data_IF_109751995343
#
_entry.id   IF_109751995343
#
_cell.length_a   1.000
_cell.length_b   1.000
_cell.length_c   1.000
_cell.angle_alpha   90.00
_cell.angle_beta   90.00
_cell.angle_gamma   90.00
#
_symmetry.space_group_name_H-M   'P 1'
#
loop_
_entity.id
_entity.type
_entity.pdbx_description
1 polymer ?
#
# COMPACT_ATOMS: atom_id res chain seq x y z
N UNK A 1 12.05 9.22 13.37
CA UNK A 1 11.32 9.33 12.51
C UNK A 1 9.93 8.68 13.14
N UNK A 2 8.62 9.46 12.97
CA UNK A 2 7.56 8.98 13.53
C UNK A 2 6.78 8.07 12.34
N UNK A 3 6.42 7.20 12.10
CA UNK A 3 6.09 6.85 11.15
C UNK A 3 4.34 7.44 11.08
N UNK A 4 4.16 7.30 9.99
CA UNK A 4 2.14 8.18 9.81
C UNK A 4 1.32 7.42 10.40
N UNK A 5 0.27 8.11 10.90
CA UNK A 5 -0.83 7.31 11.37
C UNK A 5 -1.64 6.66 10.05
N UNK A 6 -2.35 5.30 10.58
CA UNK A 6 -3.09 4.63 9.42
C UNK A 6 -4.49 5.64 8.49
N UNK A 7 -5.06 6.23 9.76
CA UNK A 7 -5.87 7.62 8.94
C UNK A 7 -4.92 8.44 7.96
N UNK A 8 -3.85 9.04 8.15
CA UNK A 8 -2.65 9.70 7.38
C UNK A 8 -2.31 8.60 6.03
N UNK A 9 -2.36 7.84 6.07
CA UNK A 9 -2.13 6.74 4.89
C UNK A 9 -3.16 6.20 3.95
N UNK A 10 -4.68 6.33 4.71
CA UNK A 10 -6.02 6.55 3.91
C UNK A 10 -6.05 7.67 3.32
N UNK A 11 -5.50 8.86 4.16
CA UNK A 11 -5.95 10.01 2.87
C UNK A 11 -4.91 10.21 1.93
N UNK A 12 -3.47 9.70 2.42
CA UNK A 12 -2.15 9.86 1.52
C UNK A 12 -3.10 9.06 0.19
N UNK A 13 -3.24 7.62 0.37
CA UNK A 13 -3.64 6.83 -0.78
C UNK A 13 -5.13 7.07 -1.35
N UNK A 14 -5.78 7.56 -0.56
CA UNK A 14 -7.59 8.04 -1.51
C UNK A 14 -6.99 9.38 -2.41
N UNK A 15 -5.99 10.36 -1.93
CA UNK A 15 -5.33 11.08 -3.50
C UNK A 15 -4.41 10.69 -4.16
N UNK A 16 -4.38 9.35 -4.11
CA UNK A 16 -3.28 8.71 -5.22
C UNK A 16 -1.53 8.96 -4.98
N UNK A 17 -1.41 9.14 -3.82
CA UNK A 17 0.27 9.21 -3.10
C UNK A 17 0.65 7.92 -2.95
N UNK A 18 1.93 7.56 -2.67
CA UNK A 18 2.77 6.80 -2.29
C UNK A 18 3.35 6.48 -1.22
N UNK A 19 3.26 5.43 -0.42
CA UNK A 19 3.85 4.89 0.86
C UNK A 19 4.56 3.93 0.98
N UNK A 20 5.64 3.70 1.93
CA UNK A 20 6.23 2.98 1.98
C UNK A 20 6.97 2.49 3.33
N UNK A 21 6.63 0.97 3.47
CA UNK A 21 6.92 0.38 5.55
C UNK A 21 7.46 -0.75 5.14
N UNK A 22 8.06 -0.27 6.20
CA UNK A 22 9.41 -2.03 6.06
C UNK A 22 8.31 -2.70 7.28
N UNK A 23 8.50 -4.20 6.60
CA UNK A 23 8.14 -5.10 7.75
C UNK A 23 9.00 -6.42 7.55
N UNK A 24 9.43 -7.02 9.07
CA UNK A 24 10.24 -8.00 9.10
C UNK A 24 11.62 -7.85 8.55
N UNK A 25 12.34 -6.50 8.02
CA UNK A 25 13.58 -6.62 6.97
C UNK A 25 12.95 -6.55 5.93
N UNK A 26 12.12 -6.46 5.26
CA UNK A 26 11.99 -6.07 3.84
C UNK A 26 11.08 -5.03 3.45
N UNK A 27 11.34 -4.56 2.77
CA UNK A 27 10.51 -2.64 2.49
C UNK A 27 9.71 -2.93 1.54
N UNK A 28 8.90 -2.54 1.61
CA UNK A 28 7.28 -2.60 0.71
C UNK A 28 6.56 -0.98 0.33
N UNK A 29 6.14 -0.97 -1.09
CA UNK A 29 5.53 0.30 -1.53
C UNK A 29 4.15 -0.03 -2.03
N UNK A 30 3.26 0.53 -1.17
CA UNK A 30 1.56 1.02 -2.47
C UNK A 30 1.83 2.16 -2.54
N UNK A 31 1.38 1.69 -4.03
CA UNK A 31 1.20 3.02 -4.91
C UNK A 31 0.35 2.51 -6.00
N UNK A 32 -0.46 4.05 -6.23
CA UNK A 32 -1.08 4.24 -7.33
C UNK A 32 -0.35 3.86 -8.61
N UNK A 33 -1.11 3.13 -9.89
CA UNK A 33 -0.26 2.31 -10.71
C UNK A 33 -1.32 2.90 -11.61
N UNK A 34 -1.21 3.53 -12.96
CA UNK A 34 -1.92 3.87 -13.74
C UNK A 34 -1.45 2.73 -15.12
N UNK A 35 -2.81 1.69 -15.50
CA UNK A 35 -2.05 0.98 -16.85
C UNK A 35 -3.02 0.98 -17.43
N UNK A 36 -2.81 0.93 -18.61
CA UNK A 36 -4.35 0.96 -20.29
C UNK A 36 -4.85 1.61 -19.80
N UNK A 37 -5.37 2.70 -19.59
CA UNK A 37 -6.65 3.46 -19.18
C UNK A 37 -7.14 3.41 -17.89
N UNK A 38 -7.14 2.06 -16.96
CA UNK A 38 -7.15 1.92 -15.21
C UNK A 38 -6.06 2.01 -14.63
N UNK A 39 -6.63 2.63 -13.38
CA UNK A 39 -5.85 2.89 -12.43
C UNK A 39 -5.62 1.13 -11.63
N UNK A 40 -4.51 0.89 -11.07
CA UNK A 40 -4.35 0.04 -9.60
C UNK A 40 -3.83 0.10 -8.83
N UNK A 41 -4.82 -0.05 -7.08
CA UNK A 41 -3.72 -0.27 -5.92
C UNK A 41 -3.14 -1.12 -5.82
N UNK A 42 -1.49 -0.72 -5.86
CA UNK A 42 -0.97 -1.94 -6.47
C UNK A 42 0.77 -2.09 -4.67
N UNK A 43 0.37 -3.10 -3.79
CA UNK A 43 1.90 -3.41 -3.09
C UNK A 43 2.83 -3.87 -3.67
N UNK A 44 3.56 -3.40 -3.48
CA UNK A 44 5.45 -3.84 -4.40
C UNK A 44 5.87 -4.53 -3.36
N UNK A 45 6.69 -5.72 -3.45
CA UNK A 45 7.30 -5.67 -2.29
C UNK A 45 9.13 -5.96 -2.81
N UNK A 46 9.37 -4.63 -2.00
CA UNK A 46 11.00 -4.25 -2.86
C UNK A 46 12.10 -5.14 -2.03
N UNK A 47 12.06 -6.20 -1.99
CA UNK A 47 12.80 -7.74 -1.53
C UNK A 47 14.17 -6.82 -2.50
N UNK A 48 15.54 -6.67 -2.08
CA UNK A 48 16.79 -6.66 -2.77
C UNK A 48 16.61 -6.82 -3.68
N UNK A 49 16.40 -8.68 -4.14
CA UNK A 49 16.73 -9.26 -4.77
C UNK A 49 15.89 -9.56 -6.07
N UNK A 50 14.16 -9.29 -5.99
CA UNK A 50 12.99 -9.51 -6.62
C UNK A 50 12.10 -8.38 -6.79
N UNK A 51 11.87 -7.02 -7.22
CA UNK A 51 10.76 -6.87 -6.64
C UNK A 51 9.62 -7.39 -7.26
N UNK A 52 8.61 -7.51 -6.50
CA UNK A 52 7.54 -8.17 -6.74
C UNK A 52 6.24 -7.61 -6.38
N UNK A 53 5.01 -7.41 -7.30
CA UNK A 53 3.92 -7.02 -6.64
C UNK A 53 2.94 -8.32 -6.11
N UNK A 54 2.51 -8.36 -4.58
CA UNK A 54 2.29 -9.20 -3.88
C UNK A 54 0.66 -8.58 -4.13
N UNK A 55 -0.27 -7.12 -4.13
CA UNK A 55 -1.26 -7.22 -3.58
C UNK A 55 -1.54 -6.12 -5.11
N UNK A 56 -2.58 -6.34 -6.13
CA UNK A 56 -2.92 -5.28 -6.99
C UNK A 56 -4.86 -5.16 -7.07
N UNK A 57 -5.19 -4.14 -6.87
CA UNK A 57 -6.71 -4.24 -7.12
C UNK A 57 -6.71 -2.81 -7.83
N UNK A 58 -7.82 -2.99 -8.98
CA UNK A 58 -8.66 -1.96 -9.72
C UNK A 58 -8.92 -0.94 -8.93
N UNK A 59 -9.34 0.27 -9.51
CA UNK A 59 -9.12 2.05 -8.80
C UNK A 59 -9.94 2.64 -9.73
N UNK A 60 -10.78 3.32 -8.90
CA UNK A 60 -11.15 4.06 -10.22
C UNK A 60 -10.29 5.01 -11.08
N UNK A 61 -10.33 5.34 -12.21
CA UNK A 61 -9.40 6.55 -12.82
C UNK A 61 -10.06 7.82 -12.86
N UNK A 62 -11.07 8.22 -11.91
CA UNK A 62 -11.43 9.75 -12.02
C UNK A 62 -11.91 9.59 -10.36
N UNK A 63 -10.98 10.41 -9.78
CA UNK A 63 -11.56 11.21 -8.18
C UNK A 63 -10.83 10.38 -7.02
N UNK A 64 -11.12 10.18 -6.05
CA UNK A 64 -10.21 9.78 -4.94
C UNK A 64 -10.89 8.09 -5.04
N UNK A 65 -9.63 7.76 -4.48
CA UNK A 65 -9.59 6.00 -3.69
C UNK A 65 -10.96 5.73 -2.67
N UNK A 66 -11.88 4.89 -3.53
CA UNK A 66 -12.88 4.75 -2.23
C UNK A 66 -12.00 3.83 -1.30
N UNK A 67 -12.28 3.96 -0.17
CA UNK A 67 -11.54 3.39 1.13
C UNK A 67 -12.10 1.99 1.12
N UNK A 68 -13.23 1.56 0.83
CA UNK A 68 -13.01 0.05 0.80
C UNK A 68 -12.62 -1.00 -0.36
N UNK A 69 -11.77 -0.13 -1.29
CA UNK A 69 -10.61 -0.57 -1.98
C UNK A 69 -9.62 -0.31 -1.31
N UNK A 70 -9.33 0.93 -0.40
CA UNK A 70 -7.97 0.68 0.28
C UNK A 70 -7.57 -0.76 1.23
N UNK A 71 -9.38 -0.74 1.88
CA UNK A 71 -9.23 -1.65 2.65
C UNK A 71 -8.90 -3.04 2.04
N UNK A 72 -9.98 -3.25 1.46
CA UNK A 72 -9.59 -4.37 0.56
C UNK A 72 -8.28 -4.80 0.40
N UNK A 73 -7.17 -3.76 0.40
CA UNK A 73 -5.75 -3.87 -0.37
C UNK A 73 -4.84 -4.17 0.77
N UNK A 74 -5.67 -3.23 1.70
CA UNK A 74 -4.85 -3.49 3.69
C UNK A 74 -5.33 -4.60 4.40
N UNK A 75 -6.38 -5.56 3.85
CA UNK A 75 -6.62 -6.69 4.18
C UNK A 75 -6.01 -7.74 3.69
N UNK A 76 -5.81 -7.64 2.48
CA UNK A 76 -5.06 -8.54 1.89
C UNK A 76 -3.90 -9.27 2.36
N UNK A 77 -3.88 -10.70 2.95
CA UNK A 77 -2.88 -11.42 3.52
C UNK A 77 -1.73 -12.09 2.75
N UNK A 78 -1.27 -10.59 2.43
CA UNK A 78 0.52 -10.82 1.54
C UNK A 78 1.61 -11.05 2.50
N UNK A 79 1.06 -10.55 3.72
CA UNK A 79 2.57 -10.97 4.92
C UNK A 79 2.80 -11.87 5.56
N UNK A 80 2.77 -12.97 5.04
CA UNK A 80 3.06 -14.31 5.78
C UNK A 80 2.33 -14.60 5.99
N UNK A 81 1.02 -14.78 5.17
CA UNK A 81 -0.60 -14.93 5.94
C UNK A 81 -1.08 -13.93 6.84
N UNK A 82 -0.43 -12.91 6.95
CA UNK A 82 -1.23 -11.63 7.80
C UNK A 82 -1.63 -10.43 6.76
N UNK A 83 -2.53 -9.91 7.16
CA UNK A 83 -3.25 -8.67 6.81
C UNK A 83 -2.04 -7.58 7.16
N UNK A 84 -1.92 -6.58 5.97
CA UNK A 84 -1.49 -4.65 6.46
C UNK A 84 -1.70 -4.36 7.81
N UNK A 85 -3.46 -4.72 8.08
CA UNK A 85 -3.96 -4.22 8.89
C UNK A 85 -3.58 -4.97 10.45
N UNK A 86 -3.23 -6.51 10.42
CA UNK A 86 -2.98 -7.01 11.22
C UNK A 86 -1.51 -6.72 11.64
N UNK A 87 -0.18 -5.99 10.85
CA UNK A 87 1.19 -5.85 10.83
C UNK A 87 1.46 -4.48 11.05
N UNK A 88 0.03 -3.74 11.30
CA UNK A 88 0.28 -1.95 11.42
C UNK A 88 0.87 -1.76 12.24
N UNK A 89 1.03 -2.24 13.62
CA UNK A 89 1.39 -2.42 15.02
C UNK A 89 3.28 -2.36 15.10
N UNK A 90 3.38 -3.33 13.51
CA UNK A 90 4.69 -4.01 13.75
C UNK A 90 5.84 -3.29 12.54
N UNK A 91 4.88 -2.51 12.12
CA UNK A 91 5.24 -1.33 10.95
C UNK A 91 5.53 -0.12 11.22
N UNK A 92 6.59 0.35 10.43
CA UNK A 92 7.01 1.83 10.61
C UNK A 92 6.36 2.18 8.92
N UNK A 93 5.33 2.98 8.84
CA UNK A 93 5.31 3.75 7.40
C UNK A 93 5.00 4.71 7.78
N UNK A 94 5.89 4.74 6.08
CA UNK A 94 7.08 6.50 5.99
C UNK A 94 6.83 6.96 4.48
N UNK A 95 6.01 7.93 4.87
CA UNK A 95 5.16 9.08 2.95
C UNK A 95 7.04 9.27 2.22
N UNK A 96 6.85 8.63 0.76
CA UNK A 96 7.87 9.32 0.16
C UNK A 96 7.45 10.23 -0.81
N UNK A 97 7.78 11.15 -0.56
CA UNK A 97 7.50 12.94 -1.73
C UNK A 97 8.34 12.99 -2.79
#
# INVERSE_FOLDING_TARGET
MNGIKMDELYELISHCHEAEFEYNGTTYVLQPEVNDNKSYLVIWDCTPDTAKCIAKHEIGVEGDIPQAVIDAVLSEKCFDGKSFLEIEKDITVTVIY
#
